data_IF_993399386821
#
_entry.id   IF_993399386821
#
_cell.length_a   1.000
_cell.length_b   1.000
_cell.length_c   1.000
_cell.angle_alpha   90.00
_cell.angle_beta   90.00
_cell.angle_gamma   90.00
#
_symmetry.space_group_name_H-M   'P 1'
#
loop_
_entity.id
_entity.type
_entity.pdbx_description
1 polymer ?
#
# COMPACT_ATOMS: atom_id res chain seq x y z
N UNK A 1 -39.08 63.40 -23.88
CA UNK A 1 -38.96 62.39 -22.64
C UNK A 1 -38.75 60.86 -23.06
N UNK A 2 -38.13 60.32 -21.97
CA UNK A 2 -37.11 59.48 -22.09
C UNK A 2 -37.38 58.06 -22.92
N UNK A 3 -36.42 57.36 -23.39
CA UNK A 3 -36.48 56.17 -24.11
C UNK A 3 -35.59 55.19 -23.14
N UNK A 4 -36.24 54.53 -22.64
CA UNK A 4 -35.52 53.31 -21.67
C UNK A 4 -34.50 52.44 -22.47
N UNK A 5 -33.59 51.86 -21.87
CA UNK A 5 -32.34 51.33 -22.20
C UNK A 5 -32.62 49.55 -22.42
N UNK A 6 -32.06 49.16 -23.71
CA UNK A 6 -32.72 48.00 -24.65
C UNK A 6 -31.57 47.22 -24.04
N UNK A 7 -31.63 46.02 -23.07
CA UNK A 7 -30.91 44.69 -22.80
C UNK A 7 -30.41 44.37 -23.99
N UNK A 8 -29.03 44.23 -23.41
CA UNK A 8 -28.27 43.82 -24.52
C UNK A 8 -28.45 41.74 -23.91
N UNK A 9 -28.24 41.26 -25.36
CA UNK A 9 -28.32 39.77 -25.42
C UNK A 9 -26.69 39.29 -24.38
N UNK A 10 -27.39 38.21 -23.98
CA UNK A 10 -25.96 37.30 -22.83
C UNK A 10 -25.15 36.73 -23.83
N UNK A 11 -24.93 37.02 -24.88
CA UNK A 11 -23.57 36.68 -26.21
C UNK A 11 -22.82 37.70 -25.99
N UNK A 12 -22.85 38.96 -26.00
CA UNK A 12 -21.72 39.39 -25.81
C UNK A 12 -20.41 40.12 -24.77
N UNK A 13 -20.84 39.09 -23.63
CA UNK A 13 -20.08 39.11 -22.46
C UNK A 13 -19.26 38.13 -22.38
N UNK A 14 -18.70 37.19 -23.15
CA UNK A 14 -18.09 35.92 -23.41
C UNK A 14 -17.02 36.41 -24.72
N UNK A 15 -16.46 37.10 -25.58
CA UNK A 15 -15.48 37.57 -25.54
C UNK A 15 -14.44 38.48 -25.29
N UNK A 16 -14.52 38.49 -24.51
CA UNK A 16 -13.76 39.61 -24.14
C UNK A 16 -12.26 39.25 -22.92
N UNK A 17 -12.31 38.20 -22.92
CA UNK A 17 -11.07 37.37 -21.75
C UNK A 17 -10.24 36.65 -22.55
N UNK A 18 -9.68 36.63 -23.82
CA UNK A 18 -8.56 35.97 -24.60
C UNK A 18 -8.25 36.76 -25.50
N UNK A 19 -6.66 36.87 -24.99
CA UNK A 19 -5.45 37.43 -25.75
C UNK A 19 -4.30 37.55 -25.00
N UNK A 20 -3.38 37.07 -25.33
CA UNK A 20 -2.18 36.70 -24.61
C UNK A 20 -0.96 38.24 -24.47
N UNK A 21 -0.26 37.98 -23.67
CA UNK A 21 0.55 39.34 -23.74
C UNK A 21 2.07 38.29 -24.24
N UNK A 22 2.40 38.95 -24.71
CA UNK A 22 4.18 38.30 -25.16
C UNK A 22 5.17 39.89 -25.64
N UNK A 23 6.19 39.35 -25.13
CA UNK A 23 7.34 40.07 -24.99
C UNK A 23 7.69 41.55 -24.68
N UNK A 24 8.42 41.78 -24.07
CA UNK A 24 9.84 42.88 -24.72
C UNK A 24 11.57 42.38 -23.29
N UNK A 25 11.78 42.11 -24.67
CA UNK A 25 13.52 41.87 -24.41
C UNK A 25 14.07 43.18 -24.37
N UNK A 26 15.37 43.40 -23.66
CA UNK A 26 16.14 43.99 -23.68
C UNK A 26 17.56 43.44 -22.68
N UNK A 27 18.66 43.81 -23.14
CA UNK A 27 20.19 43.40 -22.93
C UNK A 27 20.87 43.69 -21.78
N UNK A 28 21.27 43.21 -21.05
CA UNK A 28 22.26 43.72 -20.76
C UNK A 28 23.96 42.50 -20.42
N UNK A 29 24.82 42.54 -21.09
CA UNK A 29 26.56 41.69 -21.10
C UNK A 29 27.20 42.44 -20.25
N UNK A 30 28.40 41.90 -19.74
CA UNK A 30 29.72 42.18 -19.00
C UNK A 30 29.66 42.35 -17.74
N UNK A 31 30.06 41.36 -17.16
CA UNK A 31 31.77 41.10 -17.04
C UNK A 31 32.24 40.85 -15.99
N UNK A 32 33.09 40.07 -15.08
CA UNK A 32 33.93 40.32 -14.36
C UNK A 32 34.11 38.36 -13.89
N UNK A 33 35.58 38.07 -13.93
CA UNK A 33 36.13 37.07 -13.75
C UNK A 33 36.77 37.92 -11.98
N UNK A 34 36.72 36.87 -11.32
CA UNK A 34 38.13 36.96 -10.38
C UNK A 34 38.15 35.80 -10.22
N UNK A 35 39.12 34.72 -9.97
CA UNK A 35 40.03 33.69 -9.23
C UNK A 35 39.93 34.78 -7.63
N UNK A 36 39.96 34.05 -6.27
CA UNK A 36 41.19 33.97 -5.30
C UNK A 36 40.79 32.46 -4.33
N UNK A 37 42.12 31.72 -4.28
CA UNK A 37 42.12 30.67 -3.40
C UNK A 37 41.85 31.37 -1.98
N UNK A 38 41.26 30.32 -0.79
CA UNK A 38 41.82 30.10 0.37
C UNK A 38 41.73 28.63 1.08
N UNK A 39 42.73 28.27 1.44
CA UNK A 39 43.06 27.11 2.48
C UNK A 39 42.83 27.05 3.91
N UNK A 40 42.10 25.55 4.12
CA UNK A 40 42.44 25.25 5.31
C UNK A 40 41.92 25.97 6.66
N UNK A 41 41.08 25.04 7.32
CA UNK A 41 41.02 25.49 8.65
C UNK A 41 40.61 24.13 9.24
N UNK A 42 41.42 22.99 9.98
CA UNK A 42 40.91 21.92 10.76
C UNK A 42 40.90 22.28 11.63
N UNK A 43 39.88 21.95 12.53
CA UNK A 43 39.60 22.22 14.19
C UNK A 43 39.50 20.60 14.96
N UNK A 44 40.58 20.13 14.67
CA UNK A 44 40.73 18.51 15.74
C UNK A 44 40.32 19.45 17.37
N UNK A 45 39.37 18.99 17.79
CA UNK A 45 38.76 18.78 19.42
C UNK A 45 39.12 17.02 19.52
N UNK A 46 39.91 17.09 20.49
CA UNK A 46 40.74 16.15 20.79
C UNK A 46 39.77 16.18 22.06
N UNK A 47 38.68 15.24 22.32
CA UNK A 47 37.77 15.24 23.93
C UNK A 47 38.46 13.70 24.64
N UNK A 48 39.01 14.09 25.87
CA UNK A 48 39.69 13.15 26.74
C UNK A 48 38.49 12.07 27.15
N UNK A 49 38.58 10.87 26.93
CA UNK A 49 38.36 9.91 27.76
C UNK A 49 38.80 9.57 28.93
N UNK A 50 37.91 9.72 30.07
CA UNK A 50 37.98 9.07 31.33
C UNK A 50 36.86 7.89 31.47
N UNK A 51 37.53 6.93 31.65
CA UNK A 51 36.91 5.42 31.88
C UNK A 51 37.40 5.16 33.34
N UNK A 52 35.89 5.29 33.94
CA UNK A 52 35.63 4.96 34.98
C UNK A 52 34.95 3.35 35.13
N UNK A 53 35.31 2.39 35.52
CA UNK A 53 35.10 1.27 35.75
C UNK A 53 33.57 1.16 36.40
N UNK A 54 32.94 0.68 36.16
CA UNK A 54 31.63 -0.67 36.93
C UNK A 54 31.17 -1.96 36.89
N UNK A 55 31.69 -3.04 37.54
CA UNK A 55 31.73 -4.17 37.13
C UNK A 55 30.19 -4.37 37.58
N UNK A 56 29.48 -4.64 36.60
CA UNK A 56 28.28 -5.63 36.78
C UNK A 56 27.81 -6.52 36.11
N UNK A 57 27.80 -7.59 36.41
CA UNK A 57 27.60 -8.69 35.61
C UNK A 57 26.52 -8.64 35.35
N UNK A 58 26.41 -8.64 33.69
CA UNK A 58 24.48 -9.03 33.34
C UNK A 58 25.10 -9.95 32.24
N UNK A 59 24.67 -11.47 32.41
CA UNK A 59 24.69 -12.29 30.99
C UNK A 59 24.37 -11.61 30.07
N UNK A 60 25.48 -11.47 29.22
CA UNK A 60 25.71 -11.40 27.91
C UNK A 60 25.21 -12.78 27.24
N UNK A 61 24.05 -12.80 26.56
CA UNK A 61 23.51 -13.93 25.75
C UNK A 61 24.34 -13.39 24.07
N UNK A 62 25.36 -13.83 24.07
CA UNK A 62 26.10 -13.78 22.89
C UNK A 62 25.16 -14.34 21.66
N UNK A 63 24.26 -13.68 21.42
CA UNK A 63 23.49 -13.63 19.93
C UNK A 63 24.76 -13.29 19.00
N UNK A 64 25.60 -14.17 18.52
CA UNK A 64 26.33 -13.79 17.76
C UNK A 64 25.62 -13.87 16.17
N UNK A 65 25.24 -12.46 16.13
CA UNK A 65 23.98 -12.59 14.72
C UNK A 65 24.79 -13.02 13.72
N UNK A 66 24.37 -14.17 13.04
CA UNK A 66 24.50 -14.83 11.92
C UNK A 66 23.75 -14.14 10.79
N UNK A 67 24.36 -13.84 10.03
CA UNK A 67 23.03 -13.43 8.89
C UNK A 67 22.30 -13.93 8.63
N UNK A 68 21.83 -14.91 9.23
CA UNK A 68 21.10 -16.04 8.93
C UNK A 68 19.74 -15.01 8.86
N UNK A 69 19.10 -15.52 7.62
CA UNK A 69 17.46 -15.58 6.96
C UNK A 69 16.82 -15.25 8.32
N UNK A 70 16.37 -13.94 8.26
CA UNK A 70 14.87 -13.83 9.61
C UNK A 70 13.86 -14.88 9.48
N UNK A 71 14.00 -15.33 10.76
CA UNK A 71 12.95 -16.51 10.49
C UNK A 71 11.16 -16.05 10.42
N UNK A 72 10.60 -16.69 9.95
CA UNK A 72 9.16 -16.24 9.86
C UNK A 72 8.14 -15.85 11.37
N UNK A 73 9.10 -16.59 12.27
CA UNK A 73 8.15 -16.37 13.59
C UNK A 73 9.01 -15.25 14.07
N UNK A 74 10.32 -14.89 13.70
CA UNK A 74 11.02 -13.78 14.59
C UNK A 74 10.27 -12.66 13.82
N UNK A 75 10.36 -12.80 12.80
CA UNK A 75 9.72 -11.92 12.44
C UNK A 75 8.46 -11.48 12.38
N UNK A 76 7.46 -12.53 12.34
CA UNK A 76 6.33 -12.44 12.93
C UNK A 76 5.94 -11.70 14.55
N UNK A 77 6.34 -11.90 15.08
CA UNK A 77 6.76 -11.48 16.53
C UNK A 77 7.36 -9.89 16.42
N UNK A 78 8.46 -9.74 15.96
CA UNK A 78 8.82 -8.12 15.66
C UNK A 78 7.78 -6.93 15.21
N UNK A 79 7.06 -7.71 14.22
CA UNK A 79 6.05 -6.99 14.00
C UNK A 79 4.92 -6.62 14.51
N UNK A 80 4.25 -7.63 15.68
CA UNK A 80 3.51 -7.46 16.62
C UNK A 80 4.13 -6.83 17.57
N UNK A 81 4.98 -6.76 18.06
CA UNK A 81 5.81 -5.98 18.92
C UNK A 81 5.73 -4.62 18.56
N UNK A 82 5.90 -4.01 16.87
CA UNK A 82 5.97 -2.82 16.75
C UNK A 82 4.44 -2.29 16.65
N UNK A 83 3.63 -3.08 16.19
CA UNK A 83 2.40 -2.76 15.91
C UNK A 83 1.40 -2.64 17.22
N UNK A 84 1.94 -3.29 18.18
CA UNK A 84 1.06 -2.96 19.35
C UNK A 84 1.59 -2.03 20.13
N UNK A 85 2.65 -1.49 20.14
CA UNK A 85 3.19 -0.75 20.62
C UNK A 85 2.96 0.63 19.74
N UNK A 86 1.83 1.88 21.15
CA UNK A 86 0.93 2.31 20.50
C UNK A 86 1.85 3.75 20.30
N UNK A 87 2.72 3.96 21.58
CA UNK A 87 3.89 4.88 21.12
C UNK A 87 4.04 5.31 19.95
N UNK A 88 5.04 3.92 19.35
CA UNK A 88 5.98 3.55 18.53
C UNK A 88 5.10 3.98 17.25
N UNK A 89 3.78 3.32 17.49
CA UNK A 89 2.98 3.91 16.09
C UNK A 89 2.90 5.17 15.96
N UNK A 90 2.18 5.97 16.98
CA UNK A 90 1.60 7.12 16.61
C UNK A 90 2.92 7.89 16.36
N UNK A 91 4.10 8.23 16.97
CA UNK A 91 5.14 8.81 16.55
C UNK A 91 5.43 8.53 14.70
N UNK A 92 5.40 7.05 14.32
CA UNK A 92 5.57 6.62 12.58
C UNK A 92 3.99 7.22 12.49
N UNK A 93 3.20 7.24 12.48
CA UNK A 93 2.14 8.21 11.94
C UNK A 93 2.08 9.54 11.79
N UNK A 94 2.41 10.35 12.84
CA UNK A 94 2.88 11.48 12.67
C UNK A 94 3.85 12.08 12.30
N UNK A 95 4.76 11.52 11.78
CA UNK A 95 6.04 11.53 10.98
C UNK A 95 6.12 11.65 9.63
N UNK A 96 4.71 10.82 9.38
CA UNK A 96 4.07 10.64 7.60
C UNK A 96 3.19 12.11 7.01
N UNK A 97 2.82 12.57 8.16
CA UNK A 97 1.81 13.48 8.23
C UNK A 97 0.54 12.65 7.73
N UNK A 98 -0.40 13.90 8.02
CA UNK A 98 -1.78 13.23 7.30
C UNK A 98 -2.03 12.59 5.69
N UNK A 99 -2.28 11.16 5.68
CA UNK A 99 -2.21 10.14 4.40
C UNK A 99 -3.48 10.81 3.57
N UNK A 100 -4.67 11.68 3.65
CA UNK A 100 -5.59 12.40 3.56
C UNK A 100 -5.40 13.47 2.51
N UNK A 101 -4.82 14.28 3.42
CA UNK A 101 -3.84 15.46 2.39
C UNK A 101 -3.43 15.23 1.50
N UNK A 102 -2.31 14.16 1.66
CA UNK A 102 -1.46 13.81 0.43
C UNK A 102 -2.34 13.16 -0.83
N UNK A 103 -3.00 12.63 -0.73
CA UNK A 103 -4.15 11.95 -1.10
C UNK A 103 -4.75 13.15 -2.15
N UNK A 104 -5.63 14.06 -1.73
CA UNK A 104 -6.08 15.74 -1.33
C UNK A 104 -5.42 15.89 -2.75
N UNK A 105 -4.10 16.29 -2.16
CA UNK A 105 -3.04 17.37 -2.74
C UNK A 105 -2.73 16.62 -4.25
N UNK A 106 -2.42 15.13 -4.56
CA UNK A 106 -2.86 14.46 -5.73
C UNK A 106 -3.38 14.69 -6.37
N UNK A 107 -4.51 15.66 -6.29
CA UNK A 107 -5.90 16.09 -7.33
C UNK A 107 -5.99 14.96 -8.82
N UNK A 108 -6.33 13.29 -7.99
CA UNK A 108 -6.44 13.00 -8.39
C UNK A 108 -5.42 11.70 -9.54
N UNK A 109 -4.27 11.70 -8.96
CA UNK A 109 -2.87 11.39 -9.69
C UNK A 109 -2.44 10.13 -8.61
N UNK A 110 -1.82 9.17 -9.02
CA UNK A 110 -0.95 8.70 -8.21
C UNK A 110 0.17 9.17 -7.48
N UNK A 111 -0.13 8.67 -5.79
CA UNK A 111 0.77 9.55 -4.72
C UNK A 111 1.40 7.98 -4.48
N UNK A 112 3.09 8.22 -4.46
CA UNK A 112 4.17 7.66 -4.33
C UNK A 112 4.36 8.03 -2.64
N UNK A 113 4.79 7.41 -1.45
CA UNK A 113 5.51 7.19 -0.75
C UNK A 113 6.85 7.04 -0.44
N UNK A 114 8.08 7.09 -0.68
CA UNK A 114 9.36 6.27 -0.49
C UNK A 114 9.33 6.12 0.83
N UNK A 115 10.35 4.79 1.97
CA UNK A 115 10.71 4.30 2.89
C UNK A 115 9.52 4.35 3.58
N UNK A 116 8.01 3.95 3.61
CA UNK A 116 6.80 4.03 3.84
C UNK A 116 7.03 3.44 5.51
N UNK A 117 7.46 2.29 5.69
CA UNK A 117 7.35 1.74 6.81
C UNK A 117 8.77 1.88 7.26
N UNK A 118 8.93 1.76 8.74
CA UNK A 118 10.31 1.45 9.42
C UNK A 118 11.26 0.13 8.72
N UNK A 119 12.48 0.18 8.65
CA UNK A 119 12.94 -0.63 7.60
C UNK A 119 13.05 -2.36 7.97
N UNK A 120 13.03 -2.44 9.19
CA UNK A 120 13.07 -3.51 9.86
C UNK A 120 11.27 -4.28 10.03
N UNK A 121 10.62 -3.29 9.97
CA UNK A 121 9.08 -3.85 9.86
C UNK A 121 8.70 -4.14 8.03
N UNK A 122 9.25 -3.53 7.21
CA UNK A 122 9.25 -3.77 5.74
C UNK A 122 9.87 -5.25 5.59
N UNK A 123 11.39 -5.53 6.32
CA UNK A 123 12.13 -6.39 6.21
C UNK A 123 11.12 -7.99 6.86
N UNK A 124 10.44 -7.65 7.76
CA UNK A 124 9.62 -8.36 8.55
C UNK A 124 8.55 -9.26 7.98
N UNK A 125 7.14 -7.98 7.36
CA UNK A 125 6.87 -8.03 6.45
C UNK A 125 6.90 -9.10 5.13
N UNK A 126 8.25 -8.57 4.66
CA UNK A 126 8.58 -9.56 3.12
C UNK A 126 9.29 -10.89 3.89
N UNK A 127 9.75 -11.01 5.07
CA UNK A 127 10.30 -12.75 5.48
C UNK A 127 9.05 -13.38 6.11
N UNK A 128 8.07 -12.64 6.56
CA UNK A 128 6.73 -13.55 6.43
C UNK A 128 6.28 -13.98 4.82
N UNK A 129 6.43 -13.03 4.31
CA UNK A 129 5.51 -13.61 2.66
C UNK A 129 6.29 -14.34 2.39
N UNK A 130 7.66 -14.33 2.18
CA UNK A 130 8.67 -15.21 1.36
C UNK A 130 8.66 -16.80 2.49
N UNK A 131 8.41 -16.57 2.93
CA UNK A 131 8.45 -18.10 4.14
C UNK A 131 6.91 -18.65 4.35
N UNK A 132 5.82 -17.78 3.12
CA UNK A 132 4.38 -18.70 3.36
C UNK A 132 4.35 -19.50 2.28
N UNK A 133 3.96 -20.90 2.85
CA UNK A 133 4.02 -22.13 2.27
C UNK A 133 2.62 -21.78 1.15
N UNK A 134 2.65 -22.65 -0.09
CA UNK A 134 2.11 -22.29 -1.23
C UNK A 134 0.75 -22.82 -1.33
N UNK A 135 0.39 -23.48 -0.39
CA UNK A 135 -1.39 -23.59 0.41
C UNK A 135 -1.44 -22.21 0.97
N UNK A 136 -1.10 -21.54 1.01
CA UNK A 136 -1.50 -20.43 1.90
C UNK A 136 -2.04 -19.38 1.03
N UNK A 137 -1.24 -19.27 -0.29
CA UNK A 137 -1.86 -18.81 -1.64
C UNK A 137 -2.96 -19.33 -2.53
N UNK A 138 -3.83 -18.25 -2.30
CA UNK A 138 -4.89 -18.46 -3.28
C UNK A 138 -4.89 -17.87 -4.66
N UNK A 139 -5.05 -18.41 -5.89
CA UNK A 139 -4.48 -18.10 -7.39
C UNK A 139 -6.07 -17.15 -7.58
N UNK A 140 -5.27 -15.79 -7.63
CA UNK A 140 -6.24 -14.83 -8.34
C UNK A 140 -6.42 -15.07 -10.51
N UNK A 141 -6.99 -15.91 -10.69
CA UNK A 141 -7.38 -15.87 -12.44
C UNK A 141 -8.35 -15.57 -13.25
N UNK A 142 -7.88 -14.51 -13.65
CA UNK A 142 -9.62 -14.09 -15.02
C UNK A 142 -9.21 -14.06 -16.23
N UNK A 143 -9.57 -15.06 -17.49
CA UNK A 143 -9.08 -14.70 -18.65
C UNK A 143 -10.45 -14.39 -18.84
N UNK A 144 -10.99 -13.26 -19.62
CA UNK A 144 -11.94 -12.95 -20.81
C UNK A 144 -11.55 -12.55 -21.85
N UNK A 145 -12.51 -12.59 -22.58
CA UNK A 145 -12.16 -12.10 -23.98
C UNK A 145 -11.80 -10.40 -24.05
N UNK A 146 -12.42 -9.64 -23.54
CA UNK A 146 -12.18 -8.27 -22.72
C UNK A 146 -10.29 -7.80 -22.29
N UNK A 147 -9.62 -7.33 -22.51
CA UNK A 147 -8.66 -7.17 -21.75
C UNK A 147 -9.13 -6.29 -20.84
N UNK A 148 -10.14 -5.55 -20.47
CA UNK A 148 -10.56 -5.33 -19.03
C UNK A 148 -10.68 -6.32 -18.10
N UNK A 149 -10.01 -6.11 -16.96
CA UNK A 149 -9.82 -6.47 -15.45
C UNK A 149 -9.20 -8.09 -15.62
N UNK A 150 -8.34 -8.74 -17.03
CA UNK A 150 -8.17 -10.02 -16.98
C UNK A 150 -6.69 -9.51 -15.93
N UNK A 151 -6.34 -10.89 -15.42
CA UNK A 151 -5.23 -10.99 -14.22
C UNK A 151 -4.83 -12.11 -14.30
N UNK A 152 -3.83 -12.23 -13.13
CA UNK A 152 -3.33 -13.90 -12.61
C UNK A 152 -2.00 -13.41 -11.55
N UNK A 153 -2.23 -13.32 -10.39
CA UNK A 153 -1.60 -13.34 -9.12
C UNK A 153 -1.93 -14.10 -8.43
N UNK A 154 -0.90 -14.73 -7.33
CA UNK A 154 -1.44 -14.84 -6.32
C UNK A 154 -1.59 -13.65 -4.75
N UNK A 155 -2.61 -14.57 -3.96
CA UNK A 155 -3.18 -13.12 -3.05
C UNK A 155 -3.46 -14.43 -1.61
N UNK A 156 -3.00 -14.12 -0.59
CA UNK A 156 -3.53 -14.19 0.93
C UNK A 156 -4.29 -13.36 1.69
N UNK A 157 -5.55 -12.94 2.32
CA UNK A 157 -5.63 -11.92 3.37
C UNK A 157 -4.63 -11.88 4.29
N UNK A 158 -4.50 -10.32 4.66
CA UNK A 158 -3.71 -10.45 5.91
C UNK A 158 -4.08 -10.75 7.09
N UNK A 159 -5.34 -10.60 7.43
CA UNK A 159 -5.78 -11.33 8.53
C UNK A 159 -5.58 -12.85 8.56
N UNK A 160 -5.66 -13.42 7.52
CA UNK A 160 -5.46 -15.13 7.36
C UNK A 160 -4.26 -15.40 7.57
N UNK A 161 -3.33 -14.57 7.70
CA UNK A 161 -1.47 -14.49 8.03
C UNK A 161 -1.60 -14.16 9.45
N UNK A 162 -1.42 -15.11 10.95
CA UNK A 162 -1.43 -14.51 12.20
C UNK A 162 -0.24 -13.70 12.02
N UNK A 163 1.16 -13.77 11.56
CA UNK A 163 2.49 -12.99 11.46
C UNK A 163 1.91 -11.51 11.00
N UNK A 164 0.72 -11.28 10.54
CA UNK A 164 0.51 -10.04 9.46
C UNK A 164 -0.46 -9.46 9.89
N UNK A 165 -1.25 -10.20 10.70
CA UNK A 165 -2.78 -10.01 11.02
C UNK A 165 -2.67 -8.04 12.31
N UNK A 166 -1.63 -8.37 12.53
CA UNK A 166 -1.73 -6.79 13.09
C UNK A 166 -1.64 -5.37 12.33
N UNK A 167 -1.28 -5.64 11.24
CA UNK A 167 -1.11 -4.70 10.07
C UNK A 167 -2.55 -4.24 10.05
N UNK A 168 -3.62 -4.88 10.41
CA UNK A 168 -4.49 -4.32 10.12
C UNK A 168 -5.57 -3.53 11.07
N UNK A 169 -4.65 -3.49 12.46
CA UNK A 169 -4.84 -1.84 13.17
C UNK A 169 -4.04 -0.81 12.79
N UNK A 170 -2.68 -0.92 12.26
CA UNK A 170 -2.13 -0.20 11.47
C UNK A 170 -2.75 0.10 10.17
N UNK A 171 -3.47 -0.28 9.24
CA UNK A 171 -4.27 0.42 8.24
C UNK A 171 -5.00 1.00 8.62
N UNK A 172 -5.93 0.86 9.42
CA UNK A 172 -7.06 1.74 10.10
C UNK A 172 -6.29 2.72 11.02
N UNK A 173 -5.28 3.24 11.44
CA UNK A 173 -4.64 4.34 11.80
C UNK A 173 -4.37 5.19 11.00
N UNK A 174 -3.83 4.66 9.59
CA UNK A 174 -3.54 5.64 8.61
C UNK A 174 -4.07 6.72 8.28
N UNK A 175 -5.44 6.28 7.27
CA UNK A 175 -6.82 6.88 7.15
C UNK A 175 -7.90 6.16 7.54
N UNK A 176 -8.01 6.71 8.80
CA UNK A 176 -8.99 6.46 9.81
C UNK A 176 -10.53 6.83 9.00
N UNK A 177 -10.74 7.75 8.54
CA UNK A 177 -11.65 8.99 7.56
C UNK A 177 -11.21 9.52 6.43
N UNK A 178 -11.63 9.39 5.49
CA UNK A 178 -11.75 10.05 4.39
C UNK A 178 -12.52 11.38 3.82
N UNK A 179 -12.57 12.67 3.85
CA UNK A 179 -13.89 13.53 3.83
C UNK A 179 -14.52 14.09 4.97
N UNK A 180 -14.18 13.55 6.41
CA UNK A 180 -15.02 13.52 7.53
C UNK A 180 -15.17 11.61 7.68
N UNK A 181 -15.90 11.15 6.66
CA UNK A 181 -16.35 9.99 6.48
C UNK A 181 -15.31 8.95 7.15
N UNK A 182 -15.95 7.69 8.08
CA UNK A 182 -14.58 6.69 8.68
C UNK A 182 -14.57 6.09 7.46
N UNK A 183 -13.51 5.29 7.36
CA UNK A 183 -13.17 4.39 6.30
C UNK A 183 -13.10 2.64 7.12
N UNK A 184 -12.87 1.35 5.93
CA UNK A 184 -12.81 0.31 6.70
C UNK A 184 -11.57 -0.20 5.19
N UNK A 185 -10.54 -0.43 6.25
CA UNK A 185 -9.15 -1.09 5.01
C UNK A 185 -9.23 -2.66 5.39
N UNK A 186 -9.32 -3.31 3.92
CA UNK A 186 -8.96 -4.24 3.91
C UNK A 186 -7.82 -4.78 2.54
N UNK A 187 -7.31 -5.53 3.31
CA UNK A 187 -6.32 -5.96 2.42
C UNK A 187 -5.17 -7.35 2.50
N UNK A 188 -4.33 -7.55 1.20
CA UNK A 188 -3.83 -8.70 1.07
C UNK A 188 -2.58 -8.32 1.24
N UNK A 189 -2.08 -9.80 1.01
CA UNK A 189 -0.55 -9.98 0.15
C UNK A 189 -1.07 -10.52 -1.46
N UNK A 190 -0.22 -9.81 -2.16
CA UNK A 190 0.26 -9.95 -3.47
C UNK A 190 1.33 -10.44 -4.02
N UNK A 191 1.48 -11.81 -4.72
CA UNK A 191 2.88 -12.45 -5.14
C UNK A 191 2.73 -12.70 -6.46
N UNK A 192 3.40 -12.34 -7.35
CA UNK A 192 3.08 -12.48 -8.90
C UNK A 192 4.67 -12.99 -9.07
N UNK A 193 4.28 -14.30 -9.92
CA UNK A 193 5.22 -14.76 -10.23
C UNK A 193 5.83 -14.68 -11.77
N UNK A 194 6.44 -15.32 -12.79
CA UNK A 194 6.66 -15.31 -14.16
C UNK A 194 5.37 -15.14 -14.80
N UNK A 195 5.02 -13.93 -16.29
CA UNK A 195 4.02 -14.18 -16.41
C UNK A 195 2.85 -13.46 -16.17
N UNK A 196 3.09 -13.78 -14.48
CA UNK A 196 1.52 -13.15 -13.88
C UNK A 196 1.44 -11.38 -14.04
N UNK A 197 0.11 -10.96 -14.05
CA UNK A 197 -0.08 -9.69 -14.41
C UNK A 197 -1.53 -8.91 -13.93
N UNK A 198 -1.58 -7.68 -14.32
CA UNK A 198 -3.61 -7.53 -13.98
C UNK A 198 -3.25 -6.75 -15.37
N UNK A 199 -4.74 -6.73 -15.85
CA UNK A 199 -5.01 -5.80 -17.06
C UNK A 199 -5.22 -4.54 -16.76
N UNK A 200 -6.42 -3.68 -17.66
CA UNK A 200 -6.98 -2.70 -17.75
C UNK A 200 -7.88 -2.68 -16.38
N UNK A 201 -8.03 -1.82 -15.22
CA UNK A 201 -9.14 -1.46 -14.84
C UNK A 201 -9.20 -0.03 -14.21
N UNK A 202 -10.32 -0.06 -12.94
CA UNK A 202 -10.31 1.26 -12.67
C UNK A 202 -10.66 1.19 -10.79
N UNK A 203 -10.63 -0.16 -10.16
CA UNK A 203 -10.91 -0.86 -9.20
C UNK A 203 -12.60 -0.24 -8.62
N UNK A 204 -13.67 0.06 -9.47
CA UNK A 204 -14.60 0.35 -9.33
C UNK A 204 -15.58 -1.29 -8.51
N UNK A 205 -16.09 -1.44 -7.50
CA UNK A 205 -16.89 -2.01 -6.33
C UNK A 205 -17.72 -1.74 -5.70
N UNK A 206 -18.36 -2.21 -5.69
CA UNK A 206 -19.32 -2.51 -4.52
C UNK A 206 -19.45 -3.73 -3.90
N UNK A 207 -19.05 -3.79 -2.56
CA UNK A 207 -18.66 -4.85 -1.79
C UNK A 207 -19.85 -4.90 -0.06
N UNK A 208 -20.42 -5.85 -0.55
CA UNK A 208 -21.17 -5.86 0.85
C UNK A 208 -20.71 -6.98 2.29
N UNK A 209 -20.69 -5.53 3.00
CA UNK A 209 -19.74 -5.91 4.42
C UNK A 209 -21.04 -5.85 6.35
N UNK A 210 -20.58 -6.65 6.72
CA UNK A 210 -21.83 -7.38 7.52
C UNK A 210 -23.22 -7.55 6.96
N UNK A 211 -23.47 -7.91 6.00
CA UNK A 211 -24.75 -8.29 5.84
C UNK A 211 -25.07 -7.49 4.10
N UNK A 212 -25.68 -8.21 3.16
CA UNK A 212 -26.55 -7.63 1.76
C UNK A 212 -26.97 -6.10 1.73
N UNK A 213 -27.51 -5.79 2.87
CA UNK A 213 -27.60 -4.29 3.00
C UNK A 213 -26.72 -3.12 3.57
N UNK A 214 -25.47 -3.69 3.25
CA UNK A 214 -24.17 -2.69 4.25
C UNK A 214 -23.56 -2.84 3.34
N UNK A 215 -23.45 -1.78 1.89
CA UNK A 215 -22.85 -2.04 0.74
C UNK A 215 -21.67 -0.66 1.00
N UNK A 216 -20.55 -0.76 0.74
CA UNK A 216 -19.29 -0.13 0.68
C UNK A 216 -18.53 0.04 -0.29
N UNK A 217 -18.14 1.27 -0.98
CA UNK A 217 -17.45 1.67 -2.20
C UNK A 217 -15.81 0.98 -1.81
N UNK A 218 -15.33 0.80 -2.77
CA UNK A 218 -13.48 1.13 -2.41
C UNK A 218 -13.74 2.11 -3.01
N UNK A 219 -12.76 3.00 -2.07
CA UNK A 219 -12.29 5.22 -2.46
C UNK A 219 -10.68 5.13 -2.39
N UNK A 220 -9.95 4.12 -1.91
CA UNK A 220 -8.62 4.34 -2.01
C UNK A 220 -7.74 3.05 -2.14
N UNK A 221 -7.04 3.53 -3.31
CA UNK A 221 -6.65 2.02 -3.34
C UNK A 221 -4.90 1.82 -3.07
N UNK A 222 -4.50 0.97 -2.53
CA UNK A 222 -3.18 1.12 -2.05
C UNK A 222 -2.30 -0.06 -2.32
N UNK A 223 -1.01 -0.34 -2.47
CA UNK A 223 0.18 -1.14 -2.24
C UNK A 223 1.26 -0.75 -1.83
N UNK A 224 1.80 -1.10 -1.42
CA UNK A 224 2.97 -1.39 0.00
C UNK A 224 3.73 -2.22 -0.70
N UNK A 225 4.84 -1.79 -1.65
CA UNK A 225 5.80 -2.67 -2.67
C UNK A 225 7.13 -3.25 -1.69
N UNK A 226 7.16 -4.54 -1.28
CA UNK A 226 8.09 -5.12 -0.73
C UNK A 226 8.90 -5.84 -1.09
N UNK A 227 9.12 -5.85 -2.67
CA UNK A 227 9.96 -6.50 -3.58
C UNK A 227 11.19 -5.84 -3.46
N UNK A 228 12.61 -6.27 -3.26
CA UNK A 228 14.03 -5.73 -3.19
C UNK A 228 14.60 -5.44 -4.49
N UNK A 229 15.34 -4.25 -4.79
CA UNK A 229 16.39 -4.41 -6.21
C UNK A 229 15.40 -4.74 -7.10
N UNK A 230 14.03 -4.46 -7.61
CA UNK A 230 13.19 -3.93 -8.85
C UNK A 230 13.71 -3.55 -9.77
N UNK A 231 13.37 -3.41 -10.82
CA UNK A 231 14.13 -2.58 -12.48
C UNK A 231 12.74 -2.94 -13.37
N UNK A 232 12.80 -2.22 -14.51
CA UNK A 232 12.06 -2.14 -15.30
C UNK A 232 12.03 -3.07 -16.03
N UNK A 233 13.15 -3.85 -16.38
CA UNK A 233 13.66 -5.26 -16.91
C UNK A 233 12.81 -6.63 -16.49
N UNK A 234 12.28 -6.62 -15.16
CA UNK A 234 11.90 -7.28 -14.20
C UNK A 234 10.36 -7.59 -14.20
N UNK A 235 9.49 -6.31 -15.39
CA UNK A 235 8.28 -6.12 -15.15
C UNK A 235 7.69 -6.12 -14.34
N UNK A 236 6.00 -6.30 -14.36
CA UNK A 236 5.59 -6.10 -13.15
C UNK A 236 5.29 -4.27 -12.40
N UNK A 237 5.37 -3.91 -13.49
CA UNK A 237 5.49 -2.55 -13.31
C UNK A 237 3.97 -1.82 -13.41
N UNK A 238 3.51 -1.07 -12.52
CA UNK A 238 1.84 -0.24 -12.73
C UNK A 238 1.82 0.77 -13.60
N UNK A 239 1.05 0.65 -13.91
CA UNK A 239 0.92 2.36 -15.47
C UNK A 239 -0.07 2.38 -14.50
N UNK A 240 -0.05 4.14 -14.58
CA UNK A 240 -1.03 4.76 -14.13
C UNK A 240 -1.36 5.30 -16.22
N UNK A 241 -2.58 4.81 -16.22
CA UNK A 241 -3.38 4.97 -17.43
C UNK A 241 -4.07 6.28 -17.45
N UNK A 242 -3.92 7.17 -16.57
CA UNK A 242 -4.69 8.31 -16.45
C UNK A 242 -3.49 9.67 -16.36
N UNK A 243 -2.29 9.43 -16.40
CA UNK A 243 -0.96 9.87 -16.24
C UNK A 243 -1.36 11.06 -17.40
N UNK A 244 -0.94 12.17 -17.66
CA UNK A 244 -0.99 12.83 -19.14
C UNK A 244 0.17 12.59 -20.00
N UNK A 245 0.13 12.54 -20.98
CA UNK A 245 1.03 11.74 -22.22
C UNK A 245 2.55 12.21 -21.81
N UNK A 246 2.31 13.46 -21.57
CA UNK A 246 4.01 13.96 -21.96
C UNK A 246 4.71 13.69 -20.22
N UNK A 247 3.62 12.85 -19.02
CA UNK A 247 4.54 12.83 -17.81
C UNK A 247 5.63 11.54 -18.04
N UNK A 248 6.57 11.79 -17.56
CA UNK A 248 7.28 10.38 -17.04
C UNK A 248 6.84 9.81 -16.27
N UNK A 249 5.76 9.94 -15.15
CA UNK A 249 5.27 9.02 -14.25
C UNK A 249 4.06 8.43 -14.92
N UNK A 250 3.72 7.78 -15.99
CA UNK A 250 3.24 7.13 -16.36
C UNK A 250 3.34 5.52 -16.24
N UNK A 251 4.26 5.20 -15.73
CA UNK A 251 4.75 4.12 -15.33
C UNK A 251 6.08 4.07 -13.59
N UNK A 252 5.44 3.23 -12.92
CA UNK A 252 5.72 3.21 -11.58
C UNK A 252 6.64 1.41 -11.43
N UNK A 253 7.69 1.61 -11.29
CA UNK A 253 8.41 0.56 -11.43
C UNK A 253 8.61 -0.10 -9.67
N UNK A 254 7.88 -1.00 -8.91
CA UNK A 254 8.29 -1.53 -7.66
C UNK A 254 9.62 -0.94 -7.06
N UNK A 255 9.71 -0.09 -5.99
CA UNK A 255 10.22 -0.14 -5.02
C UNK A 255 10.27 -0.57 -3.67
N UNK A 256 11.47 -1.49 -2.81
CA UNK A 256 11.21 -1.67 -1.76
C UNK A 256 11.04 -0.75 -1.13
N UNK A 257 9.61 -1.08 -0.08
CA UNK A 257 8.92 -0.43 1.13
C UNK A 257 8.52 0.90 0.81
N UNK A 258 7.92 1.23 -0.33
CA UNK A 258 7.23 2.10 -1.34
C UNK A 258 5.99 1.92 -0.99
N UNK A 259 5.10 2.85 -0.32
CA UNK A 259 3.45 3.04 -0.48
C UNK A 259 2.96 3.43 -2.07
N UNK A 260 2.11 3.36 -2.88
CA UNK A 260 1.16 3.98 -3.50
C UNK A 260 0.08 4.03 -3.48
N UNK A 261 -0.66 5.24 -3.46
CA UNK A 261 -2.15 5.30 -3.07
C UNK A 261 -2.43 6.16 -4.54
N UNK A 262 -4.22 5.50 -4.90
CA UNK A 262 -4.75 6.70 -5.35
C UNK A 262 -6.02 7.21 -4.97
N UNK A 263 -7.15 7.58 -5.72
CA UNK A 263 -8.66 7.72 -4.86
C UNK A 263 -9.07 6.34 -6.15
N UNK A 264 -10.34 5.56 -5.71
CA UNK A 264 -10.72 5.11 -6.49
C UNK A 264 -12.57 5.69 -7.32
N UNK A 265 -12.33 5.80 -8.88
CA UNK A 265 -11.63 5.33 -9.72
C UNK A 265 -10.73 5.30 -10.19
N UNK A 266 -9.79 4.80 -10.69
CA UNK A 266 -8.23 5.26 -11.11
C UNK A 266 -8.10 4.34 -12.27
N UNK A 267 -7.93 4.77 -13.22
CA UNK A 267 -7.19 3.96 -14.72
C UNK A 267 -6.46 3.60 -14.27
N UNK A 268 -6.01 2.24 -14.10
CA UNK A 268 -4.50 1.35 -14.11
C UNK A 268 -4.31 0.28 -14.63
N UNK A 269 -3.27 -0.49 -14.76
CA UNK A 269 -2.94 -1.84 -15.03
C UNK A 269 -1.57 -2.16 -14.28
N UNK A 270 -0.95 -3.48 -14.48
CA UNK A 270 -0.02 -4.25 -14.17
C UNK A 270 0.93 -4.70 -15.28
N UNK A 271 2.18 -4.70 -15.71
CA UNK A 271 2.86 -5.69 -16.78
C UNK A 271 3.05 -6.65 -16.19
N UNK A 272 3.20 -7.69 -17.26
CA UNK A 272 3.44 -9.19 -16.68
C UNK A 272 4.75 -9.41 -16.45
N UNK A 273 4.70 -9.54 -15.25
CA UNK A 273 6.54 -10.06 -14.20
C UNK A 273 7.09 -10.74 -15.85
N UNK A 274 8.76 -10.70 -15.76
CA UNK A 274 9.22 -10.77 -16.64
C UNK A 274 10.81 -11.59 -15.76
N UNK A 275 10.78 -11.42 -14.40
CA UNK A 275 11.58 -11.82 -13.35
C UNK A 275 11.55 -13.48 -13.59
N UNK A 276 12.88 -13.87 -12.89
CA UNK A 276 12.67 -15.39 -12.40
C UNK A 276 12.24 -15.68 -11.00
N UNK A 277 12.21 -14.56 -10.22
CA UNK A 277 11.86 -14.25 -8.88
C UNK A 277 10.34 -13.99 -9.05
N UNK A 278 10.12 -13.52 -7.88
CA UNK A 278 8.33 -13.35 -7.19
C UNK A 278 8.31 -11.94 -7.27
N UNK A 279 7.70 -10.97 -7.02
CA UNK A 279 7.04 -9.46 -6.82
C UNK A 279 6.07 -9.87 -5.43
N UNK A 280 6.36 -9.41 -4.62
CA UNK A 280 5.67 -9.28 -3.42
C UNK A 280 5.03 -7.44 -2.98
N UNK A 281 3.98 -7.50 -2.62
CA UNK A 281 3.11 -6.52 -2.26
C UNK A 281 2.62 -6.61 -0.89
N UNK A 282 1.83 -5.80 -0.17
CA UNK A 282 1.03 -5.57 0.68
C UNK A 282 -0.50 -4.57 -0.03
N UNK A 283 -1.42 -5.10 -0.51
CA UNK A 283 -2.37 -4.15 -1.27
C UNK A 283 -3.65 -4.11 -1.16
N UNK A 284 -4.51 -3.63 -1.27
CA UNK A 284 -6.01 -3.29 -0.80
C UNK A 284 -7.06 -2.17 -0.90
N UNK A 285 -7.76 -1.79 -0.26
CA UNK A 285 -8.68 -0.85 -0.61
C UNK A 285 -9.07 -0.42 0.41
N UNK A 286 -8.80 0.90 1.01
CA UNK A 286 -10.03 1.76 1.98
C UNK A 286 -11.51 1.58 1.24
N UNK A 287 -12.16 1.30 2.11
CA UNK A 287 -13.86 1.38 2.01
C UNK A 287 -14.58 2.82 2.22
N UNK A 288 -15.86 2.96 2.07
CA UNK A 288 -16.50 3.65 2.70
C UNK A 288 -17.69 3.66 2.64
N UNK A 289 -19.10 3.67 3.18
CA UNK A 289 -20.16 3.33 3.04
C UNK A 289 -20.88 3.88 1.64
N UNK A 290 -22.15 3.36 1.18
CA UNK A 290 -22.82 3.76 0.17
C UNK A 290 -22.31 3.84 -0.90
N UNK A 291 -22.99 3.70 -1.97
CA UNK A 291 -22.53 3.59 -3.52
C UNK A 291 -22.19 4.83 -3.89
N UNK A 292 -20.89 4.80 -4.35
CA UNK A 292 -20.41 6.20 -4.59
C UNK A 292 -19.81 6.32 -6.23
N UNK A 293 -19.89 5.31 -6.70
CA UNK A 293 -19.73 5.34 -8.19
C UNK A 293 -21.16 4.37 -8.56
N UNK A 294 -21.23 4.78 -10.01
CA UNK A 294 -22.01 4.02 -10.53
C UNK A 294 -21.03 2.52 -11.32
N UNK A 295 -21.11 1.19 -11.04
CA UNK A 295 -20.29 0.26 -11.60
C UNK A 295 -21.33 -0.32 -12.73
N UNK A 296 -20.64 -0.85 -13.63
CA UNK A 296 -22.09 -1.34 -15.08
C UNK A 296 -22.12 -2.19 -14.12
N UNK A 297 -23.77 -2.56 -14.99
CA UNK A 297 -24.15 -3.66 -14.51
C UNK A 297 -23.29 -5.12 -14.64
N UNK A 298 -23.00 -5.94 -13.74
CA UNK A 298 -22.59 -7.04 -14.26
C UNK A 298 -23.30 -7.97 -15.13
N UNK A 299 -22.83 -8.32 -16.18
CA UNK A 299 -23.98 -9.29 -17.01
C UNK A 299 -23.73 -10.04 -15.45
N UNK A 300 -25.10 -10.94 -15.44
CA UNK A 300 -25.31 -11.35 -14.56
C UNK A 300 -24.30 -12.82 -14.39
N UNK A 301 -23.47 -13.01 -12.81
CA UNK A 301 -23.29 -13.84 -13.17
C UNK A 301 -23.58 -14.84 -12.81
N UNK A 302 -23.52 -15.81 -14.08
CA UNK A 302 -24.42 -17.31 -13.26
C UNK A 302 -23.64 -17.82 -11.88
N UNK A 303 -24.44 -17.96 -11.35
CA UNK A 303 -24.40 -18.21 -9.74
C UNK A 303 -23.35 -19.28 -9.55
N UNK A 304 -21.89 -19.11 -9.93
CA UNK A 304 -20.86 -19.84 -9.14
C UNK A 304 -21.72 -20.24 -7.81
N UNK A 305 -22.25 -20.93 -7.66
CA UNK A 305 -22.30 -22.09 -6.28
C UNK A 305 -21.59 -21.51 -5.45
N UNK A 306 -22.08 -20.34 -4.56
CA UNK A 306 -21.30 -20.28 -3.65
C UNK A 306 -21.18 -20.97 -2.34
N UNK A 307 -22.01 -22.33 -2.68
CA UNK A 307 -21.53 -23.61 -1.95
C UNK A 307 -20.41 -23.86 -1.60
N UNK A 308 -19.70 -23.60 -2.57
CA UNK A 308 -18.22 -24.06 -2.23
C UNK A 308 -17.22 -23.14 -1.25
N UNK A 309 -17.46 -22.03 -1.45
CA UNK A 309 -17.09 -21.03 -0.26
C UNK A 309 -17.68 -21.30 0.92
N UNK A 310 -18.66 -21.19 1.20
CA UNK A 310 -19.59 -21.92 2.28
C UNK A 310 -19.19 -23.31 2.81
N UNK A 311 -19.09 -24.29 1.99
CA UNK A 311 -18.26 -25.69 2.39
C UNK A 311 -16.94 -25.50 2.75
N UNK A 312 -15.99 -24.27 2.56
CA UNK A 312 -14.69 -24.49 2.32
C UNK A 312 -14.75 -24.01 3.88
N UNK A 313 -15.75 -22.99 4.49
CA UNK A 313 -15.77 -22.04 5.66
C UNK A 313 -16.57 -23.25 6.58
N UNK A 314 -17.46 -23.99 6.37
CA UNK A 314 -17.68 -24.93 7.58
C UNK A 314 -17.05 -25.94 7.64
N UNK A 315 -16.22 -26.40 6.66
CA UNK A 315 -15.32 -27.44 7.48
C UNK A 315 -13.97 -26.93 7.91
N UNK A 316 -13.68 -25.49 7.90
CA UNK A 316 -12.83 -24.92 8.70
C UNK A 316 -13.49 -24.85 10.25
N UNK A 317 -14.72 -24.35 10.06
CA UNK A 317 -15.01 -24.21 11.79
C UNK A 317 -15.00 -25.48 12.03
N UNK A 318 -15.78 -26.66 11.52
CA UNK A 318 -15.80 -27.76 12.30
C UNK A 318 -14.27 -28.63 12.71
N UNK A 319 -13.36 -28.65 11.65
CA UNK A 319 -11.87 -28.88 12.30
C UNK A 319 -11.02 -27.97 13.55
N UNK A 320 -11.63 -26.76 13.16
CA UNK A 320 -11.33 -26.15 14.37
C UNK A 320 -12.12 -26.49 15.76
N UNK A 321 -12.91 -26.58 15.64
CA UNK A 321 -13.68 -27.09 16.71
C UNK A 321 -13.63 -28.83 17.44
N UNK A 322 -13.19 -29.39 16.36
CA UNK A 322 -12.62 -30.45 16.86
C UNK A 322 -11.17 -30.66 17.40
N UNK A 323 -9.85 -29.62 17.02
CA UNK A 323 -9.43 -29.65 17.61
C UNK A 323 -9.34 -29.15 19.08
N UNK A 324 -9.96 -27.99 19.42
CA UNK A 324 -10.16 -27.01 20.36
C UNK A 324 -10.79 -28.70 21.77
N UNK A 325 -12.17 -28.94 21.50
CA UNK A 325 -12.05 -30.38 21.88
C UNK A 325 -11.04 -31.43 21.77
N UNK A 326 -10.03 -31.83 21.64
CA UNK A 326 -9.24 -33.01 22.06
C UNK A 326 -8.36 -32.25 22.57
N UNK A 327 -7.43 -31.16 22.40
CA UNK A 327 -6.69 -30.05 23.43
C UNK A 327 -7.48 -30.24 24.64
N UNK A 328 -8.66 -30.01 24.89
CA UNK A 328 -9.32 -30.00 26.17
C UNK A 328 -9.23 -30.85 26.77
N UNK A 329 -9.86 -32.10 26.53
CA UNK A 329 -9.85 -33.54 26.65
C UNK A 329 -8.46 -34.32 27.55
N UNK A 330 -7.23 -34.19 26.50
CA UNK A 330 -5.99 -33.86 26.88
C UNK A 330 -5.27 -33.67 27.88
N UNK A 331 -5.78 -31.88 28.24
CA UNK A 331 -5.82 -31.19 29.20
C UNK A 331 -6.22 -31.51 30.60
N UNK A 332 -7.86 -32.32 30.64
CA UNK A 332 -7.94 -32.91 31.50
C UNK A 332 -8.04 -34.20 32.42
N UNK A 333 -7.44 -35.31 30.83
CA UNK A 333 -6.55 -36.37 31.30
C UNK A 333 -5.59 -36.14 32.37
N UNK A 334 -4.51 -34.62 31.72
CA UNK A 334 -3.08 -34.48 32.41
C UNK A 334 -3.44 -34.07 34.12
N UNK A 335 -4.91 -33.36 33.96
CA UNK A 335 -5.16 -33.05 35.68
C UNK A 335 -6.09 -33.98 36.94
N UNK A 336 -5.74 -35.59 35.83
CA UNK A 336 -6.23 -36.17 36.94
C UNK A 336 -4.97 -37.38 37.30
N UNK A 337 -3.94 -37.06 37.10
CA UNK A 337 -3.01 -37.59 37.17
C UNK A 337 -1.87 -36.75 38.45
N UNK A 338 -2.37 -35.80 38.62
CA UNK A 338 -1.54 -35.30 40.66
C UNK A 338 -2.43 -34.94 40.98
#
# INVERSE_FOLDING_TARGET
>A
MGRGPRKRSKLEQLEAQSRPAEQAVAEHTAGSERAADREDGASKNKVKRRRKGSNDGKGTLDDTDDEGTLSRERAGKKLSEWAENESRLQRWLDSRGALEGRILEGNGSIVRLRDFMPLEIANSALAVMEGLPEKAWDLSEHGGDDDAARHKFSSADVVDIPELAPLRAVFWKMLKSLRGEPTLPIFSCGRYGGSDFIGRHDDKAHVPFFGDENIYSRTVAAIWYLTKEWTEQDGGILLDLQAKKDCAEGKLVPMYNSLVLFEVPHWHAVTAVTASRNRYSIFGWWHQKGNRYEVPASVPRALKDTTKARKKMLVRKKAGNVAKAIATEEERENLNYI
#
